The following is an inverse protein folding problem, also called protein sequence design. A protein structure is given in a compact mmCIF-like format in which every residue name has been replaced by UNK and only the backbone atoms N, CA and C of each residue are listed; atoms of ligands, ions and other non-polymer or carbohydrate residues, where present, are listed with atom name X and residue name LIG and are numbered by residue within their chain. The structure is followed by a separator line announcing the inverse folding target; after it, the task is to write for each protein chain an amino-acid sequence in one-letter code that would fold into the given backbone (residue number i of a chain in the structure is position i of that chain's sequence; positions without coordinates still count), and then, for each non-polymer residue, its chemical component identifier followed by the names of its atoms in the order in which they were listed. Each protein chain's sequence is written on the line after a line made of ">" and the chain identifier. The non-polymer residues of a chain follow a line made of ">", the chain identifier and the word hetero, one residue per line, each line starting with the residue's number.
data_IF_295329411606
#
_entry.id   IF_295329411606
#
_cell.length_a   1.000
_cell.length_b   1.000
_cell.length_c   1.000
_cell.angle_alpha   90.00
_cell.angle_beta   90.00
_cell.angle_gamma   90.00
#
_symmetry.space_group_name_H-M   'P 1'
#
loop_
_entity.id
_entity.type
_entity.pdbx_description
1 polymer ?
#
# COMPACT_ATOMS: atom_id res chain seq x y z
N UNK A 1 -5.65 4.56 4.79
CA UNK A 1 -4.81 4.18 5.32
C UNK A 1 -4.30 2.91 3.86
N UNK A 2 -2.98 3.04 4.08
CA UNK A 2 -2.02 2.81 2.40
C UNK A 2 -1.57 1.42 3.29
N UNK A 3 -1.48 0.42 1.82
CA UNK A 3 -0.73 -0.33 2.02
C UNK A 3 0.28 -0.96 0.47
N UNK A 4 1.32 -1.04 1.40
CA UNK A 4 2.46 -1.08 -0.19
C UNK A 4 2.92 -2.78 -0.05
N UNK A 5 3.02 -3.49 -1.02
CA UNK A 5 3.75 -4.41 -0.86
C UNK A 5 4.83 -4.53 -1.85
N UNK A 6 6.18 -4.97 -1.26
CA UNK A 6 7.50 -4.58 -1.42
C UNK A 6 7.96 -6.62 -1.53
N UNK A 7 8.14 -7.13 -2.74
CA UNK A 7 8.83 -8.37 -3.08
C UNK A 7 9.95 -8.17 -3.56
N UNK A 8 10.73 -9.12 -3.50
CA UNK A 8 11.84 -9.21 -3.71
C UNK A 8 11.66 -10.29 -5.07
N UNK A 9 11.61 -10.65 -6.27
CA UNK A 9 11.40 -11.39 -6.76
C UNK A 9 12.64 -12.15 -8.28
N UNK A 10 13.89 -11.91 -7.41
CA UNK A 10 15.25 -12.02 -8.47
C UNK A 10 15.25 -11.38 -9.79
N UNK A 11 15.96 -11.22 -10.55
CA UNK A 11 15.65 -11.36 -11.72
C UNK A 11 14.64 -12.27 -12.66
N UNK A 12 13.44 -12.57 -12.05
CA UNK A 12 12.82 -13.55 -12.17
C UNK A 12 11.75 -12.71 -13.17
N UNK A 13 11.29 -11.93 -14.23
CA UNK A 13 10.17 -11.70 -14.88
C UNK A 13 8.95 -12.32 -14.90
N UNK A 14 9.06 -13.73 -14.65
CA UNK A 14 7.75 -14.66 -15.26
C UNK A 14 7.17 -14.59 -13.59
N UNK A 15 8.01 -14.20 -12.24
CA UNK A 15 7.18 -14.10 -10.96
C UNK A 15 6.64 -12.91 -10.95
N UNK A 16 7.36 -11.76 -11.35
CA UNK A 16 6.63 -9.96 -11.63
C UNK A 16 5.26 -10.62 -12.20
N UNK A 17 4.93 -11.28 -13.94
CA UNK A 17 4.12 -11.05 -14.06
C UNK A 17 2.96 -11.76 -13.51
N UNK A 18 3.18 -12.57 -12.78
CA UNK A 18 2.38 -13.62 -12.03
C UNK A 18 1.66 -12.77 -10.69
N UNK A 19 2.59 -11.98 -10.22
CA UNK A 19 2.27 -11.18 -9.06
C UNK A 19 1.89 -10.08 -9.64
N UNK A 20 1.70 -9.39 -10.35
CA UNK A 20 0.84 -8.34 -11.15
C UNK A 20 -0.46 -8.79 -10.98
N UNK A 21 -0.67 -9.89 -11.95
CA UNK A 21 -1.67 -10.82 -12.03
C UNK A 21 -2.69 -10.75 -10.30
N UNK A 22 -1.65 -11.41 -10.20
CA UNK A 22 -2.51 -11.69 -8.89
C UNK A 22 -2.96 -10.28 -7.74
N UNK A 23 -2.05 -9.64 -7.53
CA UNK A 23 -2.22 -8.48 -7.01
C UNK A 23 -3.20 -7.99 -7.65
N UNK A 24 -3.40 -7.54 -9.11
CA UNK A 24 -4.43 -6.78 -9.51
C UNK A 24 -5.63 -7.48 -9.73
N UNK A 25 -5.62 -8.88 -9.05
CA UNK A 25 -7.21 -8.81 -8.92
C UNK A 25 -7.82 -8.62 -6.90
N UNK A 26 -6.49 -7.72 -6.68
CA UNK A 26 -7.41 -6.67 -5.18
C UNK A 26 -8.07 -5.45 -5.85
N UNK A 27 -9.14 -5.86 -6.44
CA UNK A 27 -10.11 -4.65 -6.77
C UNK A 27 -10.63 -4.93 -5.73
N UNK A 28 -11.35 -3.27 -5.67
CA UNK A 28 -12.71 -2.99 -4.79
C UNK A 28 -13.83 -4.01 -4.27
N UNK A 29 -14.38 -4.35 -5.82
CA UNK A 29 -15.23 -5.45 -5.95
C UNK A 29 -15.27 -6.89 -4.95
N UNK A 30 -14.20 -6.95 -5.32
CA UNK A 30 -13.25 -8.54 -4.85
C UNK A 30 -13.21 -8.37 -3.01
N UNK A 31 -13.29 -7.04 -2.09
CA UNK A 31 -12.77 -6.55 -1.12
C UNK A 31 -14.53 -6.45 -0.56
N UNK A 32 -15.23 -5.60 -1.05
CA UNK A 32 -16.65 -5.41 -0.65
C UNK A 32 -17.07 -6.58 0.59
N UNK A 33 -17.32 -7.78 -0.12
CA UNK A 33 -17.73 -9.11 0.77
C UNK A 33 -17.26 -9.31 2.19
N UNK A 34 -15.84 -8.76 1.76
CA UNK A 34 -15.22 -8.94 3.01
C UNK A 34 -15.47 -7.65 4.35
N UNK A 35 -15.14 -6.80 3.50
CA UNK A 35 -15.10 -5.46 4.69
C UNK A 35 -16.63 -4.55 4.67
N UNK A 36 -17.39 -4.93 4.08
CA UNK A 36 -18.56 -4.44 3.78
C UNK A 36 -18.85 -2.73 3.87
N UNK A 37 -19.90 -2.36 4.88
CA UNK A 37 -19.70 -1.35 5.00
C UNK A 37 -18.89 0.03 5.23
N UNK A 38 -17.24 -0.53 5.59
CA UNK A 38 -16.61 -0.22 6.33
C UNK A 38 -15.40 0.35 5.48
N UNK A 39 -15.60 -0.14 4.05
CA UNK A 39 -14.62 0.38 3.01
C UNK A 39 -15.35 1.15 2.01
N UNK A 40 -14.87 2.12 1.95
CA UNK A 40 -15.97 3.24 1.05
C UNK A 40 -15.02 3.35 -0.13
N UNK A 41 -13.72 3.61 -0.40
CA UNK A 41 -13.36 3.34 -1.96
C UNK A 41 -11.78 2.84 -1.46
N UNK A 42 -11.52 2.03 -2.45
CA UNK A 42 -10.12 1.64 -2.87
C UNK A 42 -9.61 1.92 -4.02
N UNK A 43 -7.95 2.38 -4.05
CA UNK A 43 -7.39 3.04 -5.25
C UNK A 43 -6.22 2.11 -5.31
N UNK A 44 -5.93 1.72 -6.24
CA UNK A 44 -4.96 0.70 -6.25
C UNK A 44 -4.14 1.66 -7.44
N UNK A 45 -2.36 1.70 -7.25
CA UNK A 45 -1.21 1.89 -7.77
C UNK A 45 -0.41 1.42 -8.27
N UNK A 46 -0.67 0.69 -9.68
CA UNK A 46 0.81 -0.11 -9.84
C UNK A 46 1.65 0.35 -10.39
N UNK A 47 2.34 0.63 -9.48
CA UNK A 47 4.10 0.67 -9.71
C UNK A 47 4.90 -0.05 -10.22
N UNK A 48 5.03 -1.37 -9.97
CA UNK A 48 5.97 -1.92 -11.04
C UNK A 48 5.58 -1.65 -12.22
N UNK A 49 4.33 -1.90 -13.01
CA UNK A 49 3.99 -1.36 -14.19
C UNK A 49 4.16 0.49 -14.69
N UNK A 50 4.19 0.94 -13.85
CA UNK A 50 4.80 2.63 -14.26
C UNK A 50 6.93 2.85 -14.22
N UNK A 51 7.29 1.76 -13.80
CA UNK A 51 8.56 1.43 -13.14
C UNK A 51 9.05 -0.13 -13.09
N UNK A 52 10.08 -0.39 -14.16
CA UNK A 52 11.05 -1.57 -14.01
C UNK A 52 11.74 -1.02 -12.72
N UNK A 53 11.67 -1.46 -11.54
CA UNK A 53 12.58 -1.62 -10.52
C UNK A 53 12.99 -2.65 -10.40
N UNK A 54 14.05 -3.22 -11.04
CA UNK A 54 14.80 -4.46 -10.84
C UNK A 54 14.46 -4.89 -10.36
N UNK A 55 14.72 -5.78 -9.30
CA UNK A 55 14.35 -7.40 -8.83
C UNK A 55 13.35 -7.02 -7.84
N UNK A 56 12.74 -6.14 -7.71
CA UNK A 56 11.47 -5.74 -7.07
C UNK A 56 10.39 -5.42 -8.21
N UNK A 57 8.87 -5.95 -6.93
CA UNK A 57 7.75 -6.10 -7.34
C UNK A 57 6.91 -5.13 -6.48
N UNK A 58 6.51 -3.78 -6.58
CA UNK A 58 6.20 -2.61 -5.94
C UNK A 58 4.74 -2.46 -6.29
N UNK A 59 3.71 -2.64 -5.62
CA UNK A 59 2.23 -2.46 -5.82
C UNK A 59 1.55 -1.85 -4.70
N UNK A 60 1.00 -0.60 -4.63
CA UNK A 60 -0.07 0.20 -3.79
C UNK A 60 -0.72 0.66 -3.92
N UNK A 61 -2.00 -0.13 -2.63
CA UNK A 61 -3.58 0.16 -2.48
C UNK A 61 -3.34 1.06 -0.91
N UNK A 62 -4.73 1.89 -1.87
CA UNK A 62 -4.73 2.47 -0.92
C UNK A 62 -6.05 2.71 -0.12
N UNK A 63 -6.90 2.47 1.13
CA UNK A 63 -8.11 1.92 1.34
C UNK A 63 -8.76 3.21 2.52
N UNK A 64 -9.81 3.70 1.44
CA UNK A 64 -10.42 4.91 2.30
C UNK A 64 -11.69 4.31 3.67
N UNK A 65 -11.56 4.74 4.58
CA UNK A 65 -12.43 3.75 5.56
C UNK A 65 -13.60 4.90 6.07
N UNK A 66 -14.54 4.55 6.54
CA UNK A 66 -15.66 5.47 6.90
C UNK A 66 -15.17 6.23 8.26
N UNK A 67 -14.46 5.15 9.10
CA UNK A 67 -14.11 5.78 10.49
C UNK A 67 -12.66 4.76 10.51
N UNK A 68 -11.42 5.29 10.57
CA UNK A 68 -10.46 5.10 10.55
C UNK A 68 -9.55 5.43 11.91
N UNK A 69 -9.72 6.30 12.24
CA UNK A 69 -8.92 7.06 13.47
C UNK A 69 -9.66 6.15 15.14
N UNK A 70 -8.17 5.79 15.70
CA UNK A 70 -8.04 4.50 16.45
C UNK A 70 -8.75 3.07 16.43
N UNK A 71 -8.71 2.89 15.16
CA UNK A 71 -9.62 1.54 14.75
C UNK A 71 -8.49 0.70 13.52
N UNK A 72 -7.66 1.52 13.27
CA UNK A 72 -6.29 1.28 11.82
C UNK A 72 -6.08 0.30 12.40
N UNK A 73 -5.65 -0.44 13.62
CA UNK A 73 -4.93 -2.21 13.84
C UNK A 73 -5.98 -3.09 13.52
N UNK A 74 -7.54 -3.02 14.22
CA UNK A 74 -8.93 -3.62 13.88
C UNK A 74 -9.26 -4.02 12.55
N UNK A 75 -9.26 -2.96 12.20
CA UNK A 75 -9.41 -2.65 10.07
C UNK A 75 -8.21 -3.37 9.94
N UNK A 76 -7.15 -3.23 9.99
CA UNK A 76 -6.04 -4.07 9.10
C UNK A 76 -5.74 -5.80 9.39
N UNK A 77 -5.86 -5.78 10.87
CA UNK A 77 -5.51 -7.17 11.18
C UNK A 77 -7.17 -8.26 11.43
N UNK A 78 -8.08 -7.34 11.65
CA UNK A 78 -9.45 -7.99 11.15
C UNK A 78 -10.06 -8.40 10.17
N UNK A 79 -10.08 -7.50 9.28
CA UNK A 79 -10.97 -7.10 8.30
C UNK A 79 -10.00 -7.34 6.73
N UNK A 80 -8.63 -6.17 6.54
CA UNK A 80 -7.87 -6.37 5.56
C UNK A 80 -6.92 -7.60 4.91
N UNK A 81 -6.29 -7.82 6.34
CA UNK A 81 -5.36 -9.26 6.01
C UNK A 81 -5.68 -10.48 6.09
N UNK A 82 -7.18 -10.84 6.31
CA UNK A 82 -7.52 -12.05 6.17
C UNK A 82 -8.61 -12.21 4.94
N UNK A 83 -9.05 -10.71 4.65
CA UNK A 83 -10.06 -10.76 2.88
C UNK A 83 -8.97 -11.05 2.35
N UNK A 84 -7.47 -10.01 1.82
CA UNK A 84 -6.22 -10.57 0.93
C UNK A 84 -5.65 -11.76 1.14
N UNK A 85 -5.28 -12.23 2.79
CA UNK A 85 -4.97 -13.48 2.72
C UNK A 85 -6.18 -14.37 1.80
N UNK A 86 -7.45 -14.46 1.94
CA UNK A 86 -8.46 -15.01 1.04
C UNK A 86 -8.20 -15.26 -0.38
N UNK A 87 -8.45 -13.95 -1.06
CA UNK A 87 -8.57 -13.31 -1.94
C UNK A 87 -7.40 -13.92 -2.80
N UNK A 88 -5.98 -13.74 -2.50
CA UNK A 88 -4.39 -14.02 -3.16
C UNK A 88 -4.16 -15.28 -2.52
N UNK A 89 -4.74 -16.02 -2.08
CA UNK A 89 -3.89 -17.13 -1.62
C UNK A 89 -2.47 -16.95 -1.04
N UNK A 90 -2.46 -16.04 -0.15
CA UNK A 90 -0.83 -15.78 0.55
C UNK A 90 -1.26 -15.74 1.95
N UNK A 91 -0.35 -16.67 2.71
CA UNK A 91 -0.10 -16.27 4.26
C UNK A 91 0.97 -15.40 4.55
N UNK A 92 0.52 -14.38 5.57
CA UNK A 92 1.55 -13.41 5.96
C UNK A 92 1.51 -13.95 7.10
N UNK A 93 3.00 -14.17 7.61
CA UNK A 93 3.97 -14.22 8.53
C UNK A 93 3.38 -12.87 9.94
N UNK A 94 3.37 -13.22 11.05
CA UNK A 94 3.07 -12.01 11.93
C UNK A 94 4.18 -11.53 12.49
N UNK A 95 4.82 -10.45 11.54
CA UNK A 95 5.94 -9.64 12.28
C UNK A 95 5.17 -8.72 12.91
N UNK A 96 6.36 -8.32 13.82
CA UNK A 96 5.79 -6.73 14.48
C UNK A 96 5.96 -5.36 13.55
N UNK A 97 5.18 -5.26 13.13
CA UNK A 97 5.51 -3.79 12.17
C UNK A 97 4.50 -2.88 12.34
N UNK A 98 3.58 -2.98 13.65
CA UNK A 98 2.94 -2.31 14.08
C UNK A 98 3.02 -2.28 15.52
N UNK A 99 3.44 -0.83 16.17
CA UNK A 99 3.78 -0.82 17.50
C UNK A 99 2.35 -0.97 17.91
N UNK A 100 2.55 -2.14 19.48
CA UNK A 100 1.46 -2.24 20.27
C UNK A 100 0.68 -0.58 21.16
N UNK A 101 1.51 0.70 21.18
CA UNK A 101 0.69 1.26 21.36
C UNK A 101 0.97 3.02 19.88
N UNK A 102 -0.43 3.22 19.56
CA UNK A 102 -0.03 4.67 18.76
C UNK A 102 1.09 5.46 19.29
N UNK A 103 2.14 6.20 18.89
CA UNK A 103 2.42 7.09 19.02
C UNK A 103 1.74 8.03 19.63
N UNK A 104 2.07 8.20 21.03
CA UNK A 104 0.99 8.82 21.82
C UNK A 104 0.51 10.27 21.02
N UNK A 105 -0.37 11.05 20.63
CA UNK A 105 -0.32 12.12 20.27
C UNK A 105 0.19 13.03 21.28
N UNK A 106 1.59 13.00 21.59
CA UNK A 106 2.64 14.13 22.30
C UNK A 106 1.63 14.99 21.17
N UNK A 107 0.73 16.36 22.43
CA UNK A 107 0.27 17.50 21.00
C UNK A 107 1.80 18.39 20.79
N UNK A 108 2.66 17.68 20.19
CA UNK A 108 4.00 18.76 19.40
C UNK A 108 2.63 19.71 18.89
N UNK A 109 3.17 20.97 18.98
CA UNK A 109 2.90 22.43 18.69
C UNK A 109 2.53 22.00 17.36
N UNK A 110 0.87 22.40 16.70
CA UNK A 110 0.36 22.65 15.27
C UNK A 110 1.75 23.36 14.22
N UNK A 111 2.47 22.15 14.08
CA UNK A 111 3.12 22.14 13.12
C UNK A 111 1.84 22.20 11.86
N UNK A 112 2.31 23.23 11.37
CA UNK A 112 0.91 23.47 9.96
C UNK A 112 1.16 22.41 9.21
N UNK A 113 0.19 20.68 9.22
CA UNK A 113 0.36 19.52 9.19
C UNK A 113 -0.02 19.97 7.59
N UNK A 114 1.61 19.92 6.51
CA UNK A 114 1.44 20.02 5.20
C UNK A 114 1.06 18.46 4.97
N UNK A 115 -0.06 17.93 4.57
CA UNK A 115 -0.01 16.47 4.02
C UNK A 115 0.89 16.12 3.66
N UNK A 116 1.74 15.48 4.30
CA UNK A 116 3.16 15.08 3.89
C UNK A 116 2.98 13.62 4.16
N UNK A 117 1.70 12.76 4.28
CA UNK A 117 1.17 10.95 3.91
C UNK A 117 1.68 11.18 2.00
N UNK A 118 3.17 11.71 1.86
CA UNK A 118 3.38 11.05 0.04
C UNK A 118 3.24 9.91 0.00
N UNK A 119 2.42 9.33 -0.94
CA UNK A 119 2.36 8.02 -1.34
C UNK A 119 3.80 7.46 -1.88
N UNK A 120 4.32 6.13 -1.87
CA UNK A 120 5.53 5.97 -2.34
C UNK A 120 5.55 6.12 -4.00
N UNK A 121 4.11 5.84 -4.43
CA UNK A 121 3.98 6.79 -6.14
C UNK A 121 4.26 7.88 -6.06
N UNK A 122 3.87 9.10 -5.45
CA UNK A 122 4.14 10.25 -5.01
C UNK A 122 5.80 10.85 -4.93
N UNK A 123 6.43 9.96 -3.88
CA UNK A 123 7.82 9.98 -3.52
C UNK A 123 8.61 9.63 -4.75
N UNK A 124 8.11 8.71 -5.52
CA UNK A 124 8.83 7.57 -6.25
C UNK A 124 8.68 8.98 -7.61
N UNK A 125 7.30 9.48 -7.93
CA UNK A 125 7.40 10.20 -8.95
C UNK A 125 8.17 11.69 -8.58
N UNK A 126 8.36 12.17 -7.40
CA UNK A 126 8.76 13.36 -7.03
C UNK A 126 10.93 13.03 -7.46
N UNK A 127 10.88 11.63 -6.47
CA UNK A 127 12.28 11.16 -6.87
C UNK A 127 12.92 11.17 -8.54
N UNK A 128 12.20 10.67 -9.32
CA UNK A 128 12.38 10.73 -10.90
C UNK A 128 12.23 12.15 -11.63
N UNK A 129 11.60 13.18 -11.02
CA UNK A 129 11.72 14.32 -11.90
C UNK A 129 12.75 14.58 -11.43
N UNK A 130 13.32 14.84 -10.25
CA UNK A 130 14.60 15.11 -9.73
C UNK A 130 15.52 14.53 -10.33
N UNK A 131 16.02 13.31 -10.80
CA UNK A 131 16.96 12.72 -11.41
C UNK A 131 17.06 12.43 -12.96
N UNK A 132 15.60 12.93 -13.76
CA UNK A 132 15.45 13.02 -14.92
C UNK A 132 15.46 14.50 -15.42
N UNK A 133 15.20 15.34 -14.73
CA UNK A 133 14.94 16.62 -14.96
C UNK A 133 16.90 17.53 -15.98
N UNK A 134 17.74 16.78 -15.93
CA UNK A 134 18.80 17.09 -16.52
C UNK A 134 19.26 16.87 -17.60
N UNK A 135 18.29 16.67 -18.72
CA UNK A 135 18.38 16.05 -19.97
C UNK A 135 17.65 16.83 -20.47
N UNK A 136 17.64 18.27 -20.42
CA UNK A 136 17.35 18.77 -21.97
C UNK A 136 17.56 20.50 -21.70
N UNK A 137 18.71 20.64 -22.46
CA UNK A 137 19.41 21.99 -23.17
C UNK A 137 20.20 23.47 -22.00
#
# INVERSE_FOLDING_TARGET
>A
MTLTFVVDIGENEGIRARLVERLGALAEDALKPYTGVELEMMVAAPLSSLVPVGQWCLEEYSFYFRKLRGRERRLLQGLLLPAIRSLLGISFQSTEWMPETPPHAEIAPEVPHRHSGASLAAALRGWFDSHHGSSEK
#
